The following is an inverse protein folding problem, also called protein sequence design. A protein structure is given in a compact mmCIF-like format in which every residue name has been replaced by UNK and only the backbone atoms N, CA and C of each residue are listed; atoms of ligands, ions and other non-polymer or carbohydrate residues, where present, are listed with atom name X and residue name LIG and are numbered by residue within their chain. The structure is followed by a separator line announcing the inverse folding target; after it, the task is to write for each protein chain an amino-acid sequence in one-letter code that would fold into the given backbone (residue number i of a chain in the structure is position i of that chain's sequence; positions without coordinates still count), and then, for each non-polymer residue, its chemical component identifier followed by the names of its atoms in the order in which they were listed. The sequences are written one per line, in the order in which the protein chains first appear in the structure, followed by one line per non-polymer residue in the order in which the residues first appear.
data_IF_482607662525
#
_entry.id   IF_482607662525
#
_cell.length_a   1.000
_cell.length_b   1.000
_cell.length_c   1.000
_cell.angle_alpha   90.00
_cell.angle_beta   90.00
_cell.angle_gamma   90.00
#
_symmetry.space_group_name_H-M   'P 1'
#
loop_
_entity.id
_entity.type
_entity.pdbx_description
1 polymer ?
#
# COMPACT_ATOMS: atom_id res chain seq x y z
N UNK A 1 5.72 -33.61 -62.22
CA UNK A 1 7.08 -33.25 -62.33
C UNK A 1 7.19 -31.80 -61.77
N UNK A 2 7.46 -31.93 -60.58
CA UNK A 2 8.59 -31.75 -59.89
C UNK A 2 8.59 -30.02 -58.81
N UNK A 3 8.33 -30.26 -57.50
CA UNK A 3 8.88 -29.80 -56.44
C UNK A 3 9.94 -29.41 -56.29
N UNK A 4 9.79 -28.22 -55.39
CA UNK A 4 11.00 -27.84 -54.40
C UNK A 4 10.34 -25.97 -54.06
N UNK A 5 10.28 -26.47 -52.76
CA UNK A 5 11.10 -25.45 -51.61
C UNK A 5 10.99 -26.19 -50.04
N UNK A 6 11.87 -26.79 -49.80
CA UNK A 6 11.98 -26.90 -48.25
C UNK A 6 12.56 -25.86 -47.72
N UNK A 7 11.34 -25.42 -46.65
CA UNK A 7 11.70 -24.82 -45.49
C UNK A 7 11.17 -26.06 -44.82
N UNK A 8 12.46 -26.47 -44.48
CA UNK A 8 13.38 -26.11 -43.00
C UNK A 8 12.67 -26.14 -41.62
N UNK A 9 12.37 -27.55 -41.25
CA UNK A 9 12.74 -27.51 -39.77
C UNK A 9 13.41 -26.62 -38.87
N UNK A 10 13.48 -25.95 -38.70
CA UNK A 10 14.09 -25.44 -36.99
C UNK A 10 12.63 -25.19 -36.45
N UNK A 11 12.80 -25.98 -34.69
CA UNK A 11 12.93 -25.66 -33.57
C UNK A 11 13.29 -24.37 -32.80
N UNK A 12 12.40 -23.43 -32.57
CA UNK A 12 13.53 -23.27 -31.09
C UNK A 12 12.75 -23.70 -30.09
N UNK A 13 13.33 -24.46 -29.45
CA UNK A 13 13.13 -25.06 -28.05
C UNK A 13 13.74 -23.46 -27.37
N UNK A 14 12.96 -22.18 -26.72
CA UNK A 14 13.40 -21.38 -26.24
C UNK A 14 12.70 -21.19 -24.71
N UNK A 15 13.45 -22.23 -24.13
CA UNK A 15 13.79 -22.54 -22.47
C UNK A 15 12.94 -21.46 -22.27
N UNK A 16 12.25 -21.16 -21.29
CA UNK A 16 11.66 -20.22 -20.38
C UNK A 16 12.29 -20.90 -18.79
N UNK A 17 13.71 -20.17 -18.84
CA UNK A 17 14.66 -20.56 -17.55
C UNK A 17 13.46 -20.11 -16.14
N UNK A 18 13.04 -20.92 -15.56
CA UNK A 18 12.34 -20.90 -14.44
C UNK A 18 13.39 -19.72 -12.99
N UNK A 19 13.44 -18.65 -13.11
CA UNK A 19 14.58 -17.79 -12.40
C UNK A 19 13.37 -17.77 -11.34
N UNK A 20 13.23 -18.80 -10.42
CA UNK A 20 13.03 -18.46 -8.60
C UNK A 20 13.82 -18.42 -8.12
N UNK A 21 13.91 -16.97 -7.68
CA UNK A 21 15.03 -16.15 -7.23
C UNK A 21 14.57 -16.46 -5.66
N UNK A 22 15.61 -17.80 -5.40
CA UNK A 22 15.58 -18.64 -3.88
C UNK A 22 16.75 -18.04 -3.21
N UNK A 23 16.23 -16.75 -2.66
CA UNK A 23 17.24 -16.11 -1.80
C UNK A 23 17.02 -16.49 -0.29
N UNK A 24 17.56 -17.78 0.11
CA UNK A 24 17.65 -17.71 1.42
C UNK A 24 18.73 -17.42 1.54
N UNK A 25 18.34 -16.33 2.79
CA UNK A 25 19.24 -15.67 3.82
C UNK A 25 18.14 -15.27 4.90
N UNK A 26 18.11 -15.91 6.18
CA UNK A 26 17.00 -15.39 7.26
C UNK A 26 17.97 -14.87 7.48
N UNK A 27 17.68 -13.49 8.62
CA UNK A 27 17.94 -12.80 9.26
C UNK A 27 18.78 -11.61 8.81
N UNK A 28 17.52 -10.20 9.11
CA UNK A 28 18.05 -9.42 9.73
C UNK A 28 16.63 -8.29 10.09
N UNK A 29 15.87 -9.11 10.96
CA UNK A 29 14.51 -8.21 11.50
C UNK A 29 15.49 -7.41 12.42
N UNK A 30 15.76 -5.68 12.02
CA UNK A 30 16.32 -5.06 12.85
C UNK A 30 15.56 -5.18 14.34
N UNK A 31 15.74 -5.85 14.93
CA UNK A 31 14.71 -5.49 16.33
C UNK A 31 15.23 -4.84 17.08
N UNK A 32 14.92 -3.77 16.87
CA UNK A 32 15.57 -1.86 17.77
C UNK A 32 14.49 -2.03 19.02
N UNK A 33 14.83 -3.03 19.48
CA UNK A 33 14.26 -3.47 20.77
C UNK A 33 15.47 -3.26 21.85
N UNK A 34 16.26 -2.17 22.10
CA UNK A 34 16.46 -1.70 23.35
C UNK A 34 16.45 -0.31 23.34
N UNK A 35 15.30 0.50 24.50
CA UNK A 35 15.05 1.96 24.44
C UNK A 35 14.48 1.80 25.90
N UNK A 36 15.01 1.19 27.02
CA UNK A 36 14.61 1.69 28.32
C UNK A 36 14.59 2.99 28.68
N UNK A 37 14.45 3.82 28.14
CA UNK A 37 14.48 5.01 28.05
C UNK A 37 13.04 5.90 28.85
N UNK A 38 13.16 5.97 30.45
CA UNK A 38 11.91 6.43 31.18
C UNK A 38 12.39 8.22 30.37
N UNK A 39 11.50 8.38 29.28
CA UNK A 39 11.21 9.77 28.22
C UNK A 39 9.83 9.96 28.74
N UNK A 40 9.80 11.18 29.35
CA UNK A 40 8.22 11.98 29.17
C UNK A 40 7.83 11.45 28.12
N UNK A 41 6.67 10.93 27.99
CA UNK A 41 5.75 10.33 27.09
C UNK A 41 6.14 11.07 25.92
N UNK A 42 6.75 11.06 24.45
CA UNK A 42 6.60 11.70 23.63
C UNK A 42 5.13 11.87 22.60
N UNK A 43 4.49 12.74 23.01
CA UNK A 43 3.12 12.58 22.72
C UNK A 43 2.95 12.14 21.82
N UNK A 44 2.18 10.82 21.81
CA UNK A 44 2.03 9.20 20.03
C UNK A 44 1.35 10.53 19.13
N UNK A 45 2.01 10.56 18.05
CA UNK A 45 1.49 11.05 16.94
C UNK A 45 0.10 10.70 16.87
N UNK A 46 -1.14 11.95 17.06
CA UNK A 46 -2.19 11.37 16.69
C UNK A 46 -2.65 10.22 16.00
N UNK A 47 -3.05 8.42 15.76
CA UNK A 47 -3.48 8.13 14.99
C UNK A 47 -4.53 8.53 14.18
N UNK A 48 -4.33 8.75 12.95
CA UNK A 48 -5.02 9.59 12.23
C UNK A 48 -6.65 8.39 11.95
N UNK A 49 -7.52 8.99 12.88
CA UNK A 49 -8.83 8.18 12.93
C UNK A 49 -9.65 7.69 11.62
N UNK A 50 -9.46 8.91 10.87
CA UNK A 50 -10.13 9.36 9.39
C UNK A 50 -9.33 10.00 8.27
N UNK A 51 -9.00 8.94 6.98
CA UNK A 51 -8.29 9.44 6.22
C UNK A 51 -9.15 10.66 5.17
N UNK A 52 -9.18 11.51 4.82
CA UNK A 52 -9.56 12.37 4.24
C UNK A 52 -10.27 11.62 2.82
N UNK A 53 -11.20 12.46 2.14
CA UNK A 53 -12.10 12.06 0.95
C UNK A 53 -11.15 11.26 -0.22
N UNK A 54 -9.90 12.50 -0.59
CA UNK A 54 -9.18 11.82 -1.53
C UNK A 54 -8.19 10.53 -1.32
N UNK A 55 -7.95 10.69 -0.11
CA UNK A 55 -6.88 9.53 0.68
C UNK A 55 -7.75 8.10 0.07
N UNK A 56 -9.31 8.37 0.79
CA UNK A 56 -9.91 6.92 0.54
C UNK A 56 -10.08 6.75 -0.76
N UNK A 57 -10.72 8.15 -1.68
CA UNK A 57 -10.61 7.23 -3.11
C UNK A 57 -9.60 6.67 -3.85
N UNK A 58 -8.10 7.24 -3.59
CA UNK A 58 -6.59 6.96 -4.14
C UNK A 58 -6.46 6.01 -3.15
N UNK A 59 -7.08 4.94 -1.97
CA UNK A 59 -6.34 4.27 -1.15
C UNK A 59 -4.95 4.62 -0.30
N UNK A 60 -4.82 5.47 -0.63
CA UNK A 60 -3.20 5.87 0.15
C UNK A 60 -3.52 6.88 1.25
N UNK A 61 -2.00 6.40 2.14
CA UNK A 61 -2.00 6.79 3.28
C UNK A 61 -2.08 8.31 3.78
N UNK A 62 -3.06 8.49 4.36
CA UNK A 62 -3.71 10.05 4.89
C UNK A 62 -2.59 10.28 6.28
N UNK A 63 -2.08 10.88 6.44
CA UNK A 63 -1.19 11.96 7.60
C UNK A 63 -2.26 12.82 8.71
N UNK A 64 -3.56 12.83 8.15
CA UNK A 64 -4.49 13.65 8.89
C UNK A 64 -4.45 15.16 9.19
N UNK A 65 -3.06 15.58 8.80
CA UNK A 65 -2.95 16.91 8.99
C UNK A 65 -4.41 17.84 8.34
N UNK A 66 -4.67 19.15 9.58
CA UNK A 66 -5.74 19.75 9.38
C UNK A 66 -5.10 21.19 9.18
N UNK A 67 -5.56 22.14 8.20
CA UNK A 67 -6.50 21.54 7.27
C UNK A 67 -6.39 20.89 6.34
N UNK A 68 -5.13 20.86 5.78
CA UNK A 68 -5.37 19.90 4.41
C UNK A 68 -3.84 18.82 4.83
N UNK A 69 -4.46 17.81 4.39
CA UNK A 69 -3.27 16.20 4.48
C UNK A 69 -2.19 16.88 3.74
N UNK A 70 -0.97 16.45 4.01
CA UNK A 70 0.57 16.37 3.16
C UNK A 70 0.01 16.26 1.59
N UNK A 71 -0.20 14.79 1.40
CA UNK A 71 -0.61 14.41 0.28
C UNK A 71 -1.74 15.16 -0.56
N UNK A 72 -2.66 16.14 -0.02
CA UNK A 72 -3.29 16.75 -0.53
C UNK A 72 -2.95 18.14 -1.04
N UNK A 73 -1.69 18.53 0.14
CA UNK A 73 -0.96 19.83 0.02
C UNK A 73 0.18 19.72 -1.06
N UNK A 74 0.83 18.89 -1.10
CA UNK A 74 1.25 18.57 -2.31
C UNK A 74 1.00 18.36 -3.55
N UNK A 75 -0.35 17.88 -3.58
CA UNK A 75 -1.44 17.82 -4.82
C UNK A 75 -1.90 18.81 -5.46
N UNK A 76 -1.44 20.10 -4.18
CA UNK A 76 -2.35 21.18 -4.85
C UNK A 76 -4.11 21.39 -4.92
N UNK A 77 -4.45 20.29 -4.00
CA UNK A 77 -6.11 19.90 -4.18
C UNK A 77 -6.92 19.60 -2.71
N UNK A 78 -8.03 20.39 -3.26
CA UNK A 78 -9.08 20.19 -2.34
C UNK A 78 -8.68 19.21 -1.32
N UNK A 79 -8.68 19.10 0.17
CA UNK A 79 -8.69 18.37 1.16
C UNK A 79 -10.32 18.62 1.93
N UNK A 80 -11.05 17.14 1.78
CA UNK A 80 -12.41 17.56 2.34
C UNK A 80 -12.15 16.37 3.19
N UNK A 81 -12.45 16.06 4.77
CA UNK A 81 -12.56 15.34 5.92
C UNK A 81 -14.36 15.30 5.74
N UNK A 82 -14.98 14.32 5.45
CA UNK A 82 -16.31 14.01 5.89
C UNK A 82 -16.13 12.89 6.94
N UNK A 83 -16.83 13.68 8.20
CA UNK A 83 -17.52 12.91 9.03
C UNK A 83 -18.93 12.37 8.48
N UNK A 84 -18.98 11.32 8.01
CA UNK A 84 -20.11 10.31 7.55
C UNK A 84 -20.49 9.48 9.29
N UNK A 85 -21.29 11.24 9.48
CA UNK A 85 -22.58 10.60 10.68
C UNK A 85 -22.80 9.41 10.22
N UNK A 86 -22.34 7.85 10.83
CA UNK A 86 -23.51 6.93 10.59
C UNK A 86 -24.67 6.97 11.08
N UNK A 87 -25.52 6.64 9.49
CA UNK A 87 -26.92 6.69 9.48
C UNK A 87 -27.48 5.80 11.00
N UNK A 88 -28.17 6.73 11.77
CA UNK A 88 -28.67 5.66 12.87
C UNK A 88 -29.41 5.42 12.63
N UNK A 89 -28.85 3.41 12.11
CA UNK A 89 -29.87 2.45 11.98
C UNK A 89 -30.64 2.23 12.83
N UNK A 90 -32.09 2.49 12.32
CA UNK A 90 -32.82 2.64 13.82
C UNK A 90 -33.74 0.82 14.70
N UNK A 91 -32.79 0.11 14.74
CA UNK A 91 -32.07 -0.74 15.02
C UNK A 91 -31.03 -1.46 15.43
N UNK A 92 -30.38 -0.33 15.67
CA UNK A 92 -28.93 -1.03 16.40
C UNK A 92 -28.51 -0.82 17.40
N UNK A 93 -29.05 -2.01 18.48
CA UNK A 93 -29.09 -2.46 20.05
C UNK A 93 -27.90 -1.53 20.34
N UNK A 94 -27.94 -0.97 21.69
CA UNK A 94 -26.88 -0.74 21.91
C UNK A 94 -27.20 -0.84 23.35
N UNK A 95 -27.51 -2.64 23.98
CA UNK A 95 -27.60 -3.11 25.26
C UNK A 95 -27.11 -4.02 25.02
#
# INVERSE_FOLDING_TARGET
MSQSYAESLLSPSGSADDHIPASSTATEIPSNSTGVGTQPAAARKPRVALACKRCKRRKQRCNGARPVCRSCERAGVACAYERTLRPQYPGGKSA
#
